data_IF_789566785187
#
_entry.id   IF_789566785187
#
_cell.length_a   1.000
_cell.length_b   1.000
_cell.length_c   1.000
_cell.angle_alpha   90.00
_cell.angle_beta   90.00
_cell.angle_gamma   90.00
#
_symmetry.space_group_name_H-M   'P 1'
#
loop_
_entity.id
_entity.type
_entity.pdbx_description
1 polymer ?
#
# COMPACT_ATOMS: atom_id res chain seq x y z
N UNK A 1 -4.50 14.28 -13.32
CA UNK A 1 -4.65 13.56 -11.89
C UNK A 1 -4.28 14.64 -10.61
N UNK A 2 -4.99 15.02 -9.77
CA UNK A 2 -5.17 15.60 -8.60
C UNK A 2 -3.53 15.16 -7.52
N UNK A 3 -3.33 16.53 -6.94
CA UNK A 3 -2.14 15.99 -6.28
C UNK A 3 -2.64 15.36 -5.05
N UNK A 4 -3.86 15.06 -4.77
CA UNK A 4 -4.23 13.94 -3.89
C UNK A 4 -3.78 11.90 -4.51
N UNK A 5 -4.21 12.27 -5.84
CA UNK A 5 -4.00 10.65 -6.73
C UNK A 5 -2.35 10.63 -6.31
N UNK A 6 -2.03 11.37 -6.72
CA UNK A 6 0.01 11.58 -6.56
C UNK A 6 0.74 10.78 -5.81
N UNK A 7 -0.10 11.86 -4.26
CA UNK A 7 0.02 11.33 -2.94
C UNK A 7 -0.35 9.69 -2.71
N UNK A 8 -1.12 9.90 -3.18
CA UNK A 8 -1.82 8.10 -2.60
C UNK A 8 -0.88 7.37 -3.26
N UNK A 9 -0.44 7.22 -4.66
CA UNK A 9 0.33 6.06 -4.99
C UNK A 9 1.68 6.33 -4.55
N UNK A 10 2.22 7.53 -4.39
CA UNK A 10 3.63 7.18 -3.89
C UNK A 10 3.19 6.65 -2.64
N UNK A 11 2.38 6.92 -1.33
CA UNK A 11 1.91 6.21 -0.26
C UNK A 11 1.46 4.40 -0.18
N UNK A 12 1.07 4.25 -1.45
CA UNK A 12 0.81 2.89 -1.62
C UNK A 12 2.07 1.72 -2.75
N UNK A 13 2.94 2.83 -3.23
CA UNK A 13 4.55 2.55 -3.37
C UNK A 13 5.13 2.11 -2.53
N UNK A 14 5.14 2.96 -1.11
CA UNK A 14 6.04 3.04 0.04
C UNK A 14 5.71 1.66 1.09
N UNK A 15 4.18 1.89 1.74
CA UNK A 15 3.59 0.85 1.95
C UNK A 15 4.25 -0.84 1.43
N UNK A 16 4.09 -0.87 0.36
CA UNK A 16 4.62 -2.12 -0.55
C UNK A 16 5.76 -2.46 -0.25
N UNK A 17 6.88 -1.73 -0.18
CA UNK A 17 8.83 -1.50 0.09
C UNK A 17 8.86 -1.20 1.67
N UNK A 18 7.96 -1.30 2.68
CA UNK A 18 7.89 -1.29 3.87
C UNK A 18 7.50 -2.61 3.88
N UNK A 19 6.39 -3.66 3.50
CA UNK A 19 6.12 -4.78 3.56
C UNK A 19 7.01 -5.67 3.01
N UNK A 20 7.60 -6.05 1.43
CA UNK A 20 8.78 -6.58 1.43
C UNK A 20 9.67 -6.17 1.86
N UNK A 21 10.49 -5.35 2.53
CA UNK A 21 11.39 -5.27 3.79
C UNK A 21 10.48 -6.12 5.12
N UNK A 22 9.81 -6.07 5.56
CA UNK A 22 9.25 -6.89 6.81
C UNK A 22 9.31 -7.91 6.43
N UNK A 23 9.06 -8.29 5.11
CA UNK A 23 9.29 -9.79 4.63
C UNK A 23 10.43 -10.24 4.90
N UNK A 24 11.16 -9.77 4.22
CA UNK A 24 12.50 -10.15 4.08
C UNK A 24 13.59 -10.21 5.41
N UNK A 25 12.90 -9.10 6.14
CA UNK A 25 13.58 -9.63 7.76
C UNK A 25 12.82 -10.60 8.64
N UNK A 26 12.06 -10.97 7.79
CA UNK A 26 11.25 -12.18 8.73
C UNK A 26 10.29 -11.92 9.94
N UNK A 27 10.20 -10.47 10.08
CA UNK A 27 9.12 -9.73 11.00
C UNK A 27 7.76 -9.55 10.66
N UNK A 28 7.30 -10.96 10.82
CA UNK A 28 6.06 -11.18 10.85
C UNK A 28 4.71 -9.67 11.49
N UNK A 29 5.36 -9.26 12.37
CA UNK A 29 4.51 -8.28 13.46
C UNK A 29 4.40 -7.06 12.20
N UNK A 30 5.98 -6.53 11.87
CA UNK A 30 5.62 -5.51 10.93
C UNK A 30 5.46 -6.02 9.45
N UNK A 31 5.48 -6.85 8.89
CA UNK A 31 4.44 -7.09 7.85
C UNK A 31 3.11 -7.59 7.80
N UNK A 32 2.43 -7.91 9.17
CA UNK A 32 0.93 -7.42 8.77
C UNK A 32 0.36 -6.30 9.21
N UNK A 33 1.02 -4.93 9.74
CA UNK A 33 1.04 -4.02 9.93
C UNK A 33 1.26 -3.33 8.50
N UNK A 34 1.99 -3.56 7.75
CA UNK A 34 2.45 -2.86 6.69
C UNK A 34 1.69 -3.47 5.19
N UNK A 35 0.73 -4.35 5.73
CA UNK A 35 -0.04 -5.44 5.15
C UNK A 35 -1.41 -4.49 4.89
N UNK A 36 -2.12 -4.04 6.73
CA UNK A 36 -2.78 -3.56 6.85
C UNK A 36 -2.86 -2.01 6.42
N UNK A 37 -1.55 -1.26 6.28
CA UNK A 37 -1.60 -0.18 6.29
C UNK A 37 -2.07 -0.03 4.51
N UNK A 38 -1.43 -1.10 3.53
CA UNK A 38 -1.84 -1.26 1.97
C UNK A 38 -2.99 -1.03 1.82
N UNK A 39 -3.71 -1.92 2.38
CA UNK A 39 -5.45 -2.21 2.24
C UNK A 39 -5.89 -1.17 2.57
N UNK A 40 -5.86 -0.28 3.75
CA UNK A 40 -6.23 0.93 4.17
C UNK A 40 -6.22 2.17 2.48
N UNK A 41 -5.35 2.49 2.34
CA UNK A 41 -4.67 3.20 1.54
C UNK A 41 -5.21 2.95 0.17
N UNK A 42 -5.32 1.51 -0.61
CA UNK A 42 -5.82 0.89 -1.68
C UNK A 42 -7.24 1.07 -1.68
N UNK A 43 -8.04 1.05 -0.36
CA UNK A 43 -9.44 1.15 0.04
C UNK A 43 -9.72 2.17 -0.26
N UNK A 44 -8.91 3.37 0.19
CA UNK A 44 -9.24 4.94 -0.12
C UNK A 44 -9.25 4.85 -1.35
N UNK A 45 -8.03 4.52 -2.17
CA UNK A 45 -8.39 4.71 -3.41
C UNK A 45 -9.42 4.39 -4.30
N UNK A 46 -9.82 3.31 -4.00
CA UNK A 46 -10.59 2.65 -4.84
C UNK A 46 -12.05 3.54 -4.52
N UNK A 47 -12.13 4.33 -3.24
CA UNK A 47 -13.56 5.17 -2.89
C UNK A 47 -13.29 6.58 -3.63
N UNK A 48 -12.25 6.88 -4.17
CA UNK A 48 -11.92 8.02 -4.96
C UNK A 48 -11.99 7.70 -6.58
N UNK A 49 -12.22 6.52 -7.01
CA UNK A 49 -11.76 6.07 -8.19
C UNK A 49 -10.78 5.73 -8.60
N UNK A 50 -9.07 5.95 -8.24
CA UNK A 50 -8.47 5.47 -8.54
C UNK A 50 -8.06 3.55 -8.17
N UNK A 51 -7.79 3.67 -9.39
CA UNK A 51 -7.57 1.87 -9.33
C UNK A 51 -6.13 1.81 -8.72
N UNK A 52 -5.66 0.93 -7.55
CA UNK A 52 -4.50 1.12 -7.61
C UNK A 52 -4.72 -0.82 -7.46
N UNK A 53 -4.18 -1.43 -8.50
CA UNK A 53 -4.48 -2.83 -8.40
C UNK A 53 -3.31 -3.74 -7.54
N UNK A 54 -4.04 -4.31 -6.83
CA UNK A 54 -3.01 -4.50 -5.46
C UNK A 54 -2.81 -6.13 -6.02
N UNK A 55 -1.35 -6.09 -6.43
CA UNK A 55 -0.85 -7.23 -7.58
C UNK A 55 -0.86 -8.37 -6.27
N UNK A 56 -2.24 -9.15 -6.72
CA UNK A 56 -2.44 -10.09 -6.21
C UNK A 56 -2.89 -11.09 -7.82
N UNK A 57 -1.76 -12.15 -8.22
CA UNK A 57 -1.78 -13.05 -9.17
C UNK A 57 -0.59 -13.90 -8.45
#
# INVERSE_FOLDING_TARGET
MGEFAEALLARVREARADLAAAVEAGDVYAASVAQSDLDDVVWLARRHGIDVEAGEE
#
